data_IF_925249040166
#
_entry.id   IF_925249040166
#
_cell.length_a   1.000
_cell.length_b   1.000
_cell.length_c   1.000
_cell.angle_alpha   90.00
_cell.angle_beta   90.00
_cell.angle_gamma   90.00
#
_symmetry.space_group_name_H-M   'P 1'
#
loop_
_entity.id
_entity.type
_entity.pdbx_description
1 polymer ?
#
# COMPACT_ATOMS: atom_id res chain seq x y z
N UNK A 1 7.54 20.11 22.13
CA UNK A 1 7.99 18.64 22.87
C UNK A 1 9.01 17.98 21.55
N UNK A 2 9.79 17.75 21.73
CA UNK A 2 10.34 16.95 20.84
C UNK A 2 9.89 15.39 20.75
N UNK A 3 9.88 15.02 19.32
CA UNK A 3 9.58 13.58 19.20
C UNK A 3 10.05 12.92 20.11
N UNK A 4 9.19 11.42 20.59
CA UNK A 4 9.58 10.54 20.99
C UNK A 4 11.05 10.02 20.48
N UNK A 5 11.95 9.50 21.33
CA UNK A 5 12.95 9.10 20.58
C UNK A 5 12.62 7.36 20.40
N UNK A 6 12.82 7.07 18.87
CA UNK A 6 12.45 5.39 18.40
C UNK A 6 13.03 4.33 18.97
N UNK A 7 14.12 4.92 19.90
CA UNK A 7 14.56 3.79 20.38
C UNK A 7 13.93 3.45 21.85
N UNK A 8 12.76 3.42 21.73
CA UNK A 8 11.55 2.94 23.19
C UNK A 8 10.34 2.94 22.15
N UNK A 9 10.40 2.57 21.25
CA UNK A 9 9.06 2.11 20.16
C UNK A 9 8.86 1.24 19.80
N UNK A 10 7.63 0.18 20.38
CA UNK A 10 7.38 -1.04 20.57
C UNK A 10 7.10 -1.02 18.90
N UNK A 11 7.77 -1.81 18.36
CA UNK A 11 7.68 -3.04 17.01
C UNK A 11 7.22 -3.94 17.09
N UNK A 12 5.80 -4.19 16.05
CA UNK A 12 5.37 -5.98 16.13
C UNK A 12 6.97 -6.93 15.70
N UNK A 13 6.31 -8.09 16.10
CA UNK A 13 7.40 -9.13 15.55
C UNK A 13 7.28 -9.38 14.35
N UNK A 14 8.24 -9.90 13.22
CA UNK A 14 8.23 -10.50 11.81
C UNK A 14 6.98 -11.25 11.81
N UNK A 15 6.23 -11.28 10.52
CA UNK A 15 5.17 -11.96 10.39
C UNK A 15 5.67 -13.00 9.23
N UNK A 16 6.03 -14.39 10.80
CA UNK A 16 6.91 -15.50 10.17
C UNK A 16 6.30 -16.46 8.62
N UNK A 17 5.08 -16.41 9.20
CA UNK A 17 4.17 -17.01 7.71
C UNK A 17 2.73 -17.21 7.24
N UNK A 18 3.37 -15.66 6.72
CA UNK A 18 1.85 -14.76 6.34
C UNK A 18 1.07 -15.74 4.97
N UNK A 19 -0.15 -16.37 5.32
CA UNK A 19 -0.97 -16.60 4.03
C UNK A 19 -1.66 -15.50 3.36
N UNK A 20 -1.75 -14.49 3.38
CA UNK A 20 -2.16 -13.02 3.02
C UNK A 20 -1.50 -11.73 3.31
N UNK A 21 -1.32 -10.53 2.67
CA UNK A 21 -1.12 -9.39 2.88
C UNK A 21 -2.44 -9.00 4.08
N UNK A 22 -3.40 -9.28 4.71
CA UNK A 22 -4.07 -9.47 5.62
C UNK A 22 -3.03 -9.62 6.84
N UNK A 23 -2.56 -10.67 6.80
CA UNK A 23 -1.89 -10.94 7.87
C UNK A 23 -1.14 -10.20 8.43
N UNK A 24 -0.11 -9.49 7.60
CA UNK A 24 0.63 -8.15 7.68
C UNK A 24 -0.17 -6.76 8.68
N UNK A 25 -0.85 -7.06 8.78
CA UNK A 25 -1.98 -5.59 9.29
C UNK A 25 -2.89 -6.62 10.02
N UNK A 26 -2.94 -7.53 10.77
CA UNK A 26 -3.52 -8.01 11.64
C UNK A 26 -3.55 -7.17 12.86
N UNK A 27 -4.55 -6.80 13.35
CA UNK A 27 -5.03 -6.18 14.59
C UNK A 27 -4.14 -6.57 15.91
N UNK A 28 -3.38 -7.73 16.08
CA UNK A 28 -2.40 -7.80 16.61
C UNK A 28 -1.18 -7.20 17.15
N UNK A 29 -1.00 -6.74 15.42
CA UNK A 29 0.26 -5.95 15.02
C UNK A 29 0.33 -4.83 15.43
N UNK A 30 -1.11 -3.86 16.14
CA UNK A 30 -0.89 -2.71 16.80
C UNK A 30 -0.42 -2.23 17.64
N UNK A 31 0.94 -1.63 17.34
CA UNK A 31 1.92 -1.77 18.20
C UNK A 31 2.03 0.29 18.22
N UNK A 32 3.35 0.85 18.85
CA UNK A 32 3.79 2.34 18.63
C UNK A 32 4.80 2.36 18.19
N UNK A 33 5.43 1.70 17.09
CA UNK A 33 6.42 1.50 16.21
C UNK A 33 5.68 2.34 14.91
N UNK A 34 6.78 2.86 14.93
CA UNK A 34 6.68 3.63 13.37
C UNK A 34 6.66 2.28 12.16
N UNK A 35 5.15 2.15 11.21
CA UNK A 35 4.88 1.54 10.30
C UNK A 35 5.29 2.30 8.99
N UNK A 36 5.17 3.57 8.66
CA UNK A 36 4.75 4.45 7.77
C UNK A 36 5.49 5.59 7.56
N UNK A 37 6.37 6.39 7.29
CA UNK A 37 6.98 7.59 7.13
C UNK A 37 7.15 8.31 5.67
N UNK A 38 6.32 9.38 5.49
CA UNK A 38 6.02 9.87 4.41
C UNK A 38 6.92 11.10 4.23
N UNK A 39 8.18 11.35 4.09
CA UNK A 39 9.26 12.26 3.87
C UNK A 39 8.83 13.80 3.39
N UNK A 40 8.30 13.61 2.28
CA UNK A 40 7.47 15.01 1.85
C UNK A 40 6.71 15.81 2.56
N UNK A 41 5.58 15.24 3.13
CA UNK A 41 4.96 15.58 3.64
C UNK A 41 5.04 15.56 5.14
N UNK A 42 6.21 14.95 5.76
CA UNK A 42 6.53 14.81 7.41
C UNK A 42 5.26 13.81 7.98
N UNK A 43 4.30 13.51 7.43
CA UNK A 43 3.58 12.61 8.17
C UNK A 43 4.12 10.88 8.20
N UNK A 44 3.22 10.74 9.61
CA UNK A 44 4.14 9.20 10.13
C UNK A 44 2.69 9.10 10.68
N UNK A 45 2.98 7.56 10.58
CA UNK A 45 2.01 6.65 11.02
C UNK A 45 2.59 5.47 12.16
N UNK A 46 1.78 4.79 13.40
CA UNK A 46 2.34 3.81 14.08
C UNK A 46 2.01 2.50 13.42
N UNK A 47 2.17 1.35 13.70
CA UNK A 47 1.70 0.49 13.39
C UNK A 47 0.35 0.19 13.91
N UNK A 48 -0.62 1.11 15.19
CA UNK A 48 -1.58 1.06 15.85
C UNK A 48 -2.49 1.92 14.51
N UNK A 49 -1.95 3.66 13.99
CA UNK A 49 -2.52 4.00 13.14
C UNK A 49 -2.40 3.50 11.77
N UNK A 50 -1.67 2.59 11.05
CA UNK A 50 -1.28 2.27 9.77
C UNK A 50 -2.47 1.02 9.62
N UNK A 51 -2.74 -0.04 10.60
CA UNK A 51 -3.31 -1.09 10.36
C UNK A 51 -5.06 -0.69 10.74
N UNK A 52 -5.31 0.73 11.99
CA UNK A 52 -6.36 1.12 11.75
C UNK A 52 -6.61 1.51 10.76
N UNK A 53 -5.77 2.50 10.34
CA UNK A 53 -6.37 3.46 8.62
C UNK A 53 -6.34 2.29 7.51
N UNK A 54 -5.88 0.88 7.35
CA UNK A 54 -6.26 0.64 6.29
C UNK A 54 -7.43 -0.33 6.48
N UNK A 55 -7.93 -1.02 7.45
CA UNK A 55 -8.99 -1.55 7.84
C UNK A 55 -10.02 -0.73 7.36
N UNK A 56 -10.12 1.05 7.44
CA UNK A 56 -10.83 1.60 7.32
C UNK A 56 -10.81 2.29 5.62
N UNK A 57 -9.60 2.44 5.46
CA UNK A 57 -9.57 2.23 3.80
C UNK A 57 -10.33 1.47 3.10
N UNK A 58 -9.91 -0.39 3.36
CA UNK A 58 -10.80 -1.24 2.84
C UNK A 58 -12.61 -1.04 3.09
N UNK A 59 -13.01 -0.52 4.03
CA UNK A 59 -14.51 -0.50 3.96
C UNK A 59 -14.78 0.68 3.53
N UNK A 60 -14.15 1.92 2.88
CA UNK A 60 -14.64 2.73 2.27
C UNK A 60 -14.54 1.86 0.83
N UNK A 61 -13.61 1.04 0.36
CA UNK A 61 -13.54 0.96 -0.97
C UNK A 61 -14.93 -0.45 -1.22
N UNK A 62 -15.22 -0.62 0.38
CA UNK A 62 -16.30 -1.89 0.43
C UNK A 62 -17.60 -1.07 -0.38
N UNK A 63 -17.59 0.05 0.66
CA UNK A 63 -18.64 0.77 0.57
C UNK A 63 -19.09 0.83 -1.22
N UNK A 64 -17.98 1.76 -1.74
CA UNK A 64 -17.98 1.98 -3.04
C UNK A 64 -18.12 0.98 -3.80
N UNK A 65 -18.48 -0.16 -3.54
CA UNK A 65 -19.44 -1.39 -3.86
C UNK A 65 -17.83 -2.55 -4.51
N UNK A 66 -16.75 -2.32 -3.43
CA UNK A 66 -15.60 -3.05 -4.36
C UNK A 66 -15.83 -4.48 -3.38
N UNK A 67 -15.51 -5.70 -4.29
CA UNK A 67 -15.44 -7.01 -4.05
C UNK A 67 -14.29 -7.87 -4.72
N UNK A 68 -14.03 -9.09 -3.81
CA UNK A 68 -13.18 -9.67 -4.22
C UNK A 68 -12.98 -10.37 -5.59
N UNK A 69 -11.77 -9.79 -6.57
CA UNK A 69 -11.43 -9.46 -7.79
C UNK A 69 -11.47 -8.12 -8.71
N UNK A 70 -12.16 -7.31 -8.19
CA UNK A 70 -12.44 -5.67 -8.66
C UNK A 70 -10.79 -5.62 -8.68
N UNK A 71 -10.77 -4.78 -9.43
CA UNK A 71 -9.86 -3.67 -10.02
C UNK A 71 -10.32 -2.40 -9.07
N UNK A 72 -9.51 -2.36 -8.35
CA UNK A 72 -8.96 -1.01 -7.84
C UNK A 72 -7.76 -0.04 -8.14
N UNK A 73 -8.12 1.48 -9.23
CA UNK A 73 -6.65 1.73 -9.34
C UNK A 73 -6.14 2.63 -8.72
N UNK A 74 -5.06 2.67 -8.56
CA UNK A 74 -4.28 3.65 -7.81
C UNK A 74 -3.25 4.81 -8.26
N UNK A 75 -3.23 5.73 -7.62
CA UNK A 75 -2.37 6.80 -8.77
C UNK A 75 -1.18 6.37 -7.70
N UNK A 76 -0.05 5.97 -8.51
CA UNK A 76 1.47 5.31 -8.64
C UNK A 76 2.54 6.48 -7.77
N UNK A 77 1.65 7.57 -6.94
CA UNK A 77 2.33 8.40 -6.32
C UNK A 77 3.26 7.88 -4.91
N UNK A 78 4.12 8.70 -4.28
CA UNK A 78 4.72 7.88 -3.02
C UNK A 78 4.10 8.67 -1.80
N UNK A 79 2.54 8.53 -1.57
CA UNK A 79 1.69 9.25 -0.18
C UNK A 79 1.37 7.98 0.96
N UNK A 80 1.05 8.29 1.60
CA UNK A 80 0.53 7.80 2.92
C UNK A 80 -1.05 7.11 2.43
N UNK A 81 -1.84 7.41 1.21
CA UNK A 81 -3.10 7.46 0.94
C UNK A 81 -3.13 6.44 -0.14
N UNK A 82 -1.91 6.23 -0.78
CA UNK A 82 -1.67 5.16 -1.82
C UNK A 82 -1.30 3.73 -1.11
N UNK A 83 -0.93 4.28 -0.04
CA UNK A 83 0.10 2.58 0.56
C UNK A 83 -1.29 2.04 1.36
N UNK A 84 -1.77 3.27 2.09
CA UNK A 84 -3.24 2.48 2.84
C UNK A 84 -4.14 1.84 2.13
N UNK A 85 -4.41 2.46 0.73
CA UNK A 85 -5.34 1.86 -0.03
C UNK A 85 -4.98 0.78 -0.49
N UNK A 86 -3.83 0.29 -0.99
CA UNK A 86 -3.20 -0.63 -1.52
C UNK A 86 -3.30 -2.18 -0.24
N UNK A 87 -2.98 -1.50 1.19
CA UNK A 87 -3.36 -2.87 2.65
C UNK A 87 -4.91 -2.99 2.47
N UNK A 88 -5.93 -1.70 2.53
CA UNK A 88 -7.14 -1.50 2.21
C UNK A 88 -7.79 -2.86 0.86
N UNK A 89 -7.16 -2.58 0.33
CA UNK A 89 -7.78 -3.16 -1.02
C UNK A 89 -7.39 -4.98 -0.90
N UNK A 90 -6.36 -5.27 -0.44
CA UNK A 90 -5.50 -6.48 -0.06
C UNK A 90 -6.42 -7.55 0.77
N UNK A 91 -7.14 -6.32 1.66
CA UNK A 91 -7.97 -7.41 2.80
C UNK A 91 -9.49 -7.96 2.25
N UNK A 92 -10.42 -6.90 1.16
CA UNK A 92 -11.51 -7.33 0.22
C UNK A 92 -10.52 -8.27 -0.85
N UNK A 93 -9.12 -8.89 -0.97
CA UNK A 93 -9.10 -9.70 -1.79
C UNK A 93 -9.21 -9.07 -3.92
N UNK A 94 -9.16 -7.72 -3.49
CA UNK A 94 -9.58 -6.66 -4.68
C UNK A 94 -8.06 -6.43 -5.55
N UNK A 95 -7.48 -6.20 -6.66
CA UNK A 95 -6.71 -6.11 -7.29
C UNK A 95 -6.25 -4.68 -7.30
N UNK A 96 -5.20 -4.33 -7.13
CA UNK A 96 -4.68 -3.38 -7.23
C UNK A 96 -3.53 -2.92 -8.18
N UNK A 97 -4.10 -2.18 -9.13
CA UNK A 97 -3.20 -1.22 -10.51
C UNK A 97 -2.74 0.07 -9.76
N UNK A 98 -1.45 0.06 -9.70
CA UNK A 98 -0.84 1.53 -9.29
C UNK A 98 -0.67 1.87 -11.22
N UNK A 99 -0.96 3.39 -11.38
CA UNK A 99 -0.56 4.17 -12.50
C UNK A 99 -1.96 3.98 -13.34
N UNK A 100 -1.96 4.37 -14.61
CA UNK A 100 -2.97 4.22 -15.78
C UNK A 100 -4.15 5.34 -15.33
N UNK A 101 -4.27 5.95 -14.64
CA UNK A 101 -5.41 6.55 -13.80
C UNK A 101 -5.92 7.38 -15.24
N UNK A 102 -7.15 7.52 -15.73
CA UNK A 102 -7.84 7.90 -16.99
C UNK A 102 -7.43 6.75 -18.15
N UNK A 103 -6.99 5.84 -17.87
CA UNK A 103 -6.41 5.18 -19.21
C UNK A 103 -7.51 3.33 -18.77
N UNK A 104 -7.59 2.94 -20.56
CA UNK A 104 -8.13 1.91 -20.66
C UNK A 104 -9.91 1.89 -20.14
N UNK A 105 -10.15 0.37 -19.56
CA UNK A 105 -11.53 0.21 -18.97
C UNK A 105 -11.60 0.33 -17.61
N UNK A 106 -12.23 1.20 -17.41
CA UNK A 106 -12.95 1.67 -15.91
C UNK A 106 -12.68 0.30 -14.83
N UNK A 107 -12.20 0.82 -13.81
CA UNK A 107 -12.16 -0.91 -12.70
C UNK A 107 -13.21 0.34 -11.74
N UNK A 108 -13.59 -0.70 -10.87
CA UNK A 108 -14.73 -0.45 -9.99
C UNK A 108 -14.51 0.67 -8.92
N UNK A 109 -13.25 0.90 -8.55
CA UNK A 109 -12.47 2.31 -7.48
C UNK A 109 -11.69 2.76 -8.46
N UNK A 110 -11.53 3.84 -9.45
CA UNK A 110 -10.24 4.71 -8.93
C UNK A 110 -9.70 5.83 -7.95
N UNK A 111 -8.54 5.83 -7.56
CA UNK A 111 -7.89 6.29 -5.85
C UNK A 111 -6.77 7.28 -6.43
N UNK A 112 -7.09 8.56 -6.84
CA UNK A 112 -5.81 9.47 -7.29
C UNK A 112 -5.90 11.01 -6.66
N UNK A 113 -5.04 12.00 -6.37
CA UNK A 113 -5.08 13.43 -6.13
C UNK A 113 -6.17 14.16 -6.70
N UNK A 114 -6.64 14.86 -6.27
CA UNK A 114 -7.73 15.46 -6.72
C UNK A 114 -7.48 16.38 -7.89
N UNK A 115 -6.24 17.37 -7.95
CA UNK A 115 -5.94 17.67 -9.62
C UNK A 115 -5.67 17.17 -10.61
N UNK A 116 -5.77 15.61 -10.00
CA UNK A 116 -6.16 14.56 -11.26
C UNK A 116 -7.92 14.52 -11.23
N UNK A 117 -8.68 14.78 -10.93
CA UNK A 117 -10.23 14.12 -10.88
C UNK A 117 -10.98 14.41 -12.53
N UNK A 118 -10.23 15.68 -13.00
CA UNK A 118 -10.99 15.48 -14.53
C UNK A 118 -10.23 15.01 -15.62
N UNK A 119 -9.48 14.10 -14.89
CA UNK A 119 -8.85 13.13 -15.74
C UNK A 119 -9.54 11.58 -15.74
N UNK A 120 -10.28 11.39 -14.79
CA UNK A 120 -11.57 10.14 -14.94
C UNK A 120 -12.89 10.19 -15.15
N UNK A 121 -13.15 9.43 -16.32
CA UNK A 121 -14.86 9.24 -16.58
C UNK A 121 -15.13 8.79 -15.67
N UNK A 122 -16.38 8.60 -15.41
CA UNK A 122 -17.04 7.89 -14.06
C UNK A 122 -18.31 7.06 -15.23
N UNK A 123 -18.50 6.20 -15.77
CA UNK A 123 -19.76 5.46 -16.35
C UNK A 123 -20.04 4.67 -15.20
N UNK A 124 -21.74 4.38 -15.47
CA UNK A 124 -22.07 3.71 -13.92
C UNK A 124 -22.13 2.81 -13.26
N UNK A 125 -21.91 2.56 -11.90
CA UNK A 125 -21.19 1.41 -11.29
C UNK A 125 -19.67 1.77 -10.88
N UNK A 126 -18.77 3.02 -11.47
CA UNK A 126 -17.42 3.05 -11.40
C UNK A 126 -17.29 4.33 -9.89
N UNK A 127 -16.58 4.58 -9.32
CA UNK A 127 -16.27 5.43 -8.47
C UNK A 127 -14.58 6.15 -8.26
N UNK A 128 -14.83 7.24 -8.56
CA UNK A 128 -13.78 7.97 -7.72
C UNK A 128 -13.69 8.67 -6.74
N UNK A 129 -12.72 8.26 -6.06
CA UNK A 129 -12.33 8.52 -4.32
C UNK A 129 -10.70 9.36 -4.47
N UNK A 130 -10.71 10.83 -4.48
CA UNK A 130 -9.73 11.73 -4.53
C UNK A 130 -8.84 11.98 -2.64
N UNK A 131 -7.52 12.08 -3.24
CA UNK A 131 -7.21 12.50 -1.68
C UNK A 131 -6.19 13.93 -2.18
N UNK A 132 -6.46 14.30 -0.78
CA UNK A 132 -5.15 15.98 -0.91
C UNK A 132 -6.20 16.82 -0.87
N UNK A 133 -6.64 18.05 -1.76
CA UNK A 133 -7.68 18.93 -1.95
C UNK A 133 -8.96 18.23 -2.11
N UNK A 134 -10.34 19.04 -1.48
CA UNK A 134 -11.31 18.15 -1.17
C UNK A 134 -12.07 17.99 -3.17
N UNK A 135 -12.92 17.36 -3.03
CA UNK A 135 -13.50 17.20 -4.62
C UNK A 135 -14.09 18.04 -5.25
N UNK A 136 -14.05 18.57 -6.34
CA UNK A 136 -15.19 19.15 -7.12
C UNK A 136 -16.39 18.38 -7.80
N UNK A 137 -16.50 17.88 -7.89
CA UNK A 137 -17.43 16.88 -8.49
C UNK A 137 -18.47 16.42 -6.76
N UNK A 138 -19.99 16.38 -7.16
CA UNK A 138 -20.33 15.69 -6.37
C UNK A 138 -20.86 14.37 -5.94
N UNK A 139 -20.32 13.56 -7.15
CA UNK A 139 -20.30 12.33 -6.88
C UNK A 139 -19.11 11.64 -6.64
N UNK A 140 -17.92 12.43 -6.16
CA UNK A 140 -16.30 12.11 -6.03
C UNK A 140 -16.56 11.90 -4.77
N UNK A 141 -15.87 10.83 -4.06
CA UNK A 141 -15.91 10.72 -2.71
C UNK A 141 -13.99 11.37 -2.26
N UNK A 142 -14.29 12.26 -1.01
CA UNK A 142 -13.04 12.70 -0.47
C UNK A 142 -12.21 11.61 0.49
N UNK A 143 -11.30 11.22 -0.17
CA UNK A 143 -10.64 10.44 0.35
C UNK A 143 -10.46 10.10 2.11
N UNK A 144 -9.86 11.48 2.57
CA UNK A 144 -9.36 11.57 3.92
C UNK A 144 -10.48 11.49 4.95
N UNK A 145 -11.93 12.10 4.11
CA UNK A 145 -13.16 12.44 5.09
C UNK A 145 -13.68 11.26 5.50
N UNK A 146 -13.66 10.21 4.28
CA UNK A 146 -14.36 9.18 4.39
C UNK A 146 -13.73 8.30 5.56
N UNK A 147 -12.40 8.23 5.22
CA UNK A 147 -11.25 7.02 6.01
C UNK A 147 -11.35 7.42 7.32
N UNK A 148 -11.32 9.21 7.56
CA UNK A 148 -11.60 9.13 9.28
C UNK A 148 -12.72 8.95 9.71
N UNK A 149 -14.14 9.36 9.01
CA UNK A 149 -14.89 8.97 9.58
C UNK A 149 -15.99 7.64 10.03
N UNK A 150 -14.82 6.81 8.64
CA UNK A 150 -15.15 5.02 8.78
C UNK A 150 -14.73 4.75 10.09
N UNK A 151 -15.23 3.33 10.55
CA UNK A 151 -15.20 2.25 11.72
C UNK A 151 -14.01 1.29 11.53
N UNK A 152 -12.88 1.23 12.14
CA UNK A 152 -12.22 -0.31 11.58
C UNK A 152 -13.20 -1.25 11.56
N UNK A 153 -13.56 -2.09 11.02
CA UNK A 153 -14.65 -3.21 11.06
C UNK A 153 -13.76 -4.38 10.56
N UNK A 154 -13.20 -5.80 10.67
CA UNK A 154 -12.83 -6.59 10.26
C UNK A 154 -13.69 -6.83 8.80
N UNK A 155 -13.39 -7.14 7.45
CA UNK A 155 -13.69 -7.32 6.70
C UNK A 155 -14.37 -8.60 6.38
N UNK A 156 -15.88 -8.73 6.15
CA UNK A 156 -16.47 -10.50 6.37
C UNK A 156 -15.98 -10.97 5.07
N UNK A 157 -14.97 -10.95 4.54
CA UNK A 157 -14.49 -11.20 3.07
C UNK A 157 -12.82 -12.68 3.21
N UNK A 158 -13.54 -13.72 2.69
CA UNK A 158 -12.10 -14.67 2.65
C UNK A 158 -10.86 -14.65 1.62
N UNK A 159 -9.90 -14.17 1.95
CA UNK A 159 -9.25 -14.23 0.82
C UNK A 159 -7.84 -15.33 1.06
N UNK A 160 -7.64 -16.04 -0.46
CA UNK A 160 -6.53 -16.97 -0.43
C UNK A 160 -5.19 -16.53 -0.88
N UNK A 161 -4.42 -16.92 -0.64
CA UNK A 161 -2.78 -17.04 -1.28
C UNK A 161 -2.94 -16.91 -2.55
N UNK A 162 -3.65 -17.94 -3.63
CA UNK A 162 -3.84 -17.08 -4.74
C UNK A 162 -4.44 -16.41 -5.03
N UNK A 163 -5.17 -15.71 -4.45
CA UNK A 163 -5.89 -14.46 -4.74
C UNK A 163 -5.18 -13.75 -5.85
N UNK A 164 -5.46 -12.57 -6.77
CA UNK A 164 -4.58 -12.10 -7.64
C UNK A 164 -4.60 -10.85 -6.27
N UNK A 165 -3.54 -10.54 -6.26
CA UNK A 165 -3.56 -8.86 -5.44
C UNK A 165 -3.20 -7.65 -5.77
N UNK A 166 -1.96 -7.60 -7.16
CA UNK A 166 -1.33 -6.25 -7.58
C UNK A 166 -1.19 -7.28 -9.03
N UNK A 167 -1.92 -5.87 -10.17
CA UNK A 167 -1.73 -5.82 -11.64
C UNK A 167 -0.44 -4.93 -11.94
N UNK A 168 -0.17 -5.62 -12.96
CA UNK A 168 0.98 -4.89 -13.72
C UNK A 168 1.26 -5.35 -14.97
N UNK A 169 1.21 -4.05 -16.05
CA UNK A 169 0.82 -4.72 -17.48
C UNK A 169 -0.43 -5.32 -17.61
N UNK A 170 0.04 -6.45 -18.27
CA UNK A 170 -0.86 -7.51 -18.85
C UNK A 170 -1.05 -8.80 -17.45
N UNK A 171 -0.19 -8.91 -16.77
CA UNK A 171 0.28 -9.71 -15.27
C UNK A 171 -0.61 -9.51 -14.21
N UNK A 172 -1.23 -10.26 -13.41
CA UNK A 172 -1.91 -10.56 -12.34
C UNK A 172 -0.85 -11.35 -11.55
N UNK A 173 -0.50 -10.78 -10.27
CA UNK A 173 0.82 -10.96 -9.58
C UNK A 173 -0.39 -11.19 -7.91
N UNK A 174 -0.52 -12.88 -7.65
CA UNK A 174 -1.20 -13.19 -6.32
C UNK A 174 -0.43 -12.98 -5.03
N UNK A 175 -1.51 -12.99 -3.77
CA UNK A 175 -0.62 -12.72 -2.58
C UNK A 175 0.35 -13.54 -2.51
N UNK A 176 0.75 -14.74 -2.57
CA UNK A 176 1.95 -15.88 -2.53
C UNK A 176 2.72 -15.39 -3.23
N UNK A 177 2.65 -14.42 -4.46
CA UNK A 177 3.38 -14.24 -5.49
C UNK A 177 4.91 -12.98 -4.60
N UNK A 178 3.68 -12.00 -4.12
CA UNK A 178 4.47 -10.61 -3.29
C UNK A 178 4.63 -11.17 -1.58
N UNK A 179 4.36 -12.00 -1.24
CA UNK A 179 4.85 -12.24 -0.56
C UNK A 179 6.42 -13.05 -0.16
N UNK A 180 5.84 -14.22 -1.30
CA UNK A 180 7.35 -14.85 -1.43
C UNK A 180 8.53 -13.85 -1.87
N UNK A 181 8.00 -13.41 -2.85
CA UNK A 181 9.38 -12.26 -3.27
C UNK A 181 9.64 -10.93 -1.86
N UNK A 182 8.80 -10.32 -1.03
CA UNK A 182 8.82 -9.57 -0.21
C UNK A 182 10.20 -10.95 1.11
N UNK A 183 9.24 -11.79 1.53
CA UNK A 183 10.56 -12.95 2.43
C UNK A 183 11.88 -12.83 1.71
N UNK A 184 12.00 -13.02 0.55
CA UNK A 184 13.57 -12.95 0.04
C UNK A 184 14.08 -11.59 -0.03
N UNK A 185 13.80 -10.51 -0.07
CA UNK A 185 14.50 -9.29 0.34
C UNK A 185 14.03 -9.47 1.96
N UNK A 186 13.70 -9.26 2.69
CA UNK A 186 13.70 -9.66 4.20
C UNK A 186 15.10 -10.39 4.69
N UNK A 187 15.30 -11.62 4.08
CA UNK A 187 16.40 -12.58 3.92
C UNK A 187 17.52 -11.84 3.32
N UNK A 188 17.17 -12.01 2.25
CA UNK A 188 18.90 -11.12 1.26
C UNK A 188 19.08 -9.82 2.26
N UNK A 189 18.52 -8.81 2.93
CA UNK A 189 18.80 -7.38 3.69
C UNK A 189 19.01 -7.71 4.77
N UNK A 190 18.88 -8.85 5.90
CA UNK A 190 18.49 -8.85 7.08
C UNK A 190 17.64 -7.89 7.47
N UNK A 191 16.52 -7.87 7.23
CA UNK A 191 15.13 -7.04 7.74
C UNK A 191 15.00 -7.64 8.78
N UNK A 192 15.07 -6.99 9.68
CA UNK A 192 13.88 -7.45 11.04
C UNK A 192 13.18 -5.95 11.89
N UNK A 193 12.93 -6.31 12.80
CA UNK A 193 11.98 -5.24 13.42
C UNK A 193 12.58 -3.91 13.62
N UNK A 194 11.96 -2.71 13.00
CA UNK A 194 12.37 -0.93 13.20
C UNK A 194 12.99 -1.32 11.67
N UNK A 195 13.50 -2.18 11.04
CA UNK A 195 14.65 -1.98 10.03
C UNK A 195 13.60 -0.94 8.90
N UNK A 196 13.85 0.39 8.84
CA UNK A 196 13.93 1.25 7.55
C UNK A 196 14.07 0.75 6.60
N UNK A 197 12.74 1.08 5.39
CA UNK A 197 13.30 0.63 4.36
C UNK A 197 12.52 2.13 2.96
N UNK A 198 13.46 2.38 2.33
CA UNK A 198 13.45 3.51 1.47
C UNK A 198 12.57 3.57 0.40
N UNK A 199 11.36 3.76 -0.46
CA UNK A 199 11.01 3.49 -1.42
C UNK A 199 11.27 5.04 -2.13
N UNK A 200 11.65 4.72 -3.42
CA UNK A 200 12.23 5.65 -4.59
C UNK A 200 11.74 5.47 -5.66
N UNK A 201 11.63 4.19 -6.02
CA UNK A 201 11.49 3.26 -7.19
C UNK A 201 9.71 3.45 -7.85
N UNK A 202 8.92 3.32 -8.86
CA UNK A 202 7.45 3.62 -9.28
C UNK A 202 6.90 2.33 -8.71
N UNK A 203 5.97 2.53 -8.22
CA UNK A 203 4.88 2.11 -7.58
C UNK A 203 4.12 1.00 -8.46
N UNK A 204 4.68 1.22 -9.78
CA UNK A 204 4.13 0.52 -11.28
C UNK A 204 5.43 -0.64 -11.27
N UNK A 205 6.09 -0.64 -10.75
CA UNK A 205 7.29 -1.53 -10.61
C UNK A 205 6.62 -2.55 -9.43
N UNK A 206 6.46 -4.06 -9.70
CA UNK A 206 5.79 -4.82 -8.67
C UNK A 206 7.08 -5.48 -7.88
N UNK A 207 8.26 -5.31 -8.05
CA UNK A 207 9.41 -5.54 -7.31
C UNK A 207 9.56 -4.23 -6.75
N UNK A 208 9.50 -3.28 -6.71
CA UNK A 208 9.42 -2.22 -5.61
C UNK A 208 7.92 -2.52 -5.14
N UNK A 209 6.97 -2.59 -5.42
CA UNK A 209 6.23 -2.99 -4.39
C UNK A 209 6.15 -4.39 -3.24
N UNK A 210 6.80 -5.56 -4.16
CA UNK A 210 7.21 -6.56 -2.33
C UNK A 210 8.05 -5.86 -1.99
N UNK A 211 9.34 -5.33 -2.43
CA UNK A 211 10.78 -4.68 -1.88
C UNK A 211 10.85 -3.48 -0.51
N UNK A 212 9.63 -2.71 -1.24
CA UNK A 212 9.60 -1.02 -0.14
C UNK A 212 7.74 -0.87 0.47
N UNK A 213 7.13 -1.95 0.20
CA UNK A 213 5.90 -1.51 0.66
C UNK A 213 5.73 -2.83 1.50
N UNK A 214 5.47 -4.27 0.79
CA UNK A 214 5.52 -5.58 1.75
C UNK A 214 6.58 -6.07 2.65
N UNK A 215 8.10 -5.76 2.44
CA UNK A 215 8.96 -6.47 2.99
C UNK A 215 9.07 -5.78 4.39
N UNK A 216 8.94 -4.35 4.44
CA UNK A 216 9.28 -3.91 5.82
C UNK A 216 8.04 -3.99 6.98
N UNK A 217 6.72 -4.02 6.23
CA UNK A 217 5.65 -4.04 6.95
C UNK A 217 5.85 -5.72 7.87
N UNK A 218 5.85 -7.15 6.90
CA UNK A 218 6.18 -8.19 7.11
C UNK A 218 7.09 -8.47 8.52
N UNK A 219 8.53 -7.67 8.07
CA UNK A 219 9.63 -7.75 9.04
C UNK A 219 9.17 -6.82 10.40
N UNK A 220 7.87 -6.08 11.02
CA UNK A 220 8.04 -5.28 11.99
C UNK A 220 8.85 -3.73 11.38
N UNK A 221 9.06 -3.36 10.43
CA UNK A 221 9.97 -2.49 10.33
C UNK A 221 9.16 -1.20 9.54
N UNK A 222 10.00 -0.16 9.17
CA UNK A 222 9.12 1.40 8.90
C UNK A 222 9.05 0.88 6.76
N UNK A 223 7.80 1.52 6.59
CA UNK A 223 8.04 1.89 4.77
C UNK A 223 8.54 3.33 5.61
N UNK A 224 9.69 4.03 4.70
CA UNK A 224 9.84 5.14 3.85
C UNK A 224 9.53 5.83 3.02
N UNK A 225 8.74 6.73 2.61
CA UNK A 225 8.29 6.76 0.94
C UNK A 225 9.15 8.38 0.72
N UNK A 226 10.17 8.15 0.05
CA UNK A 226 10.90 9.21 -0.34
C UNK A 226 10.86 9.97 -1.52
N UNK A 227 11.78 10.94 -1.29
CA UNK A 227 11.49 11.83 -2.92
C UNK A 227 12.01 12.02 -4.22
N UNK A 228 12.49 10.66 -4.17
CA UNK A 228 12.93 10.52 -5.63
C UNK A 228 14.05 11.07 -5.96
N UNK A 229 14.83 11.03 -5.16
CA UNK A 229 16.26 11.65 -6.49
C UNK A 229 17.12 10.97 -6.96
N UNK A 230 17.07 11.84 -7.94
CA UNK A 230 18.28 10.82 -9.53
C UNK A 230 19.43 9.98 -8.13
N UNK A 231 19.45 8.88 -8.99
CA UNK A 231 21.26 8.72 -8.64
C UNK A 231 20.93 7.37 -7.30
N UNK A 232 19.80 7.60 -6.63
CA UNK A 232 19.40 6.44 -5.63
C UNK A 232 18.83 5.35 -6.08
N UNK A 233 19.17 4.21 -5.42
CA UNK A 233 18.53 2.75 -5.66
C UNK A 233 16.98 2.95 -5.31
N UNK A 234 15.96 2.41 -6.14
CA UNK A 234 14.89 1.97 -6.18
C UNK A 234 14.16 1.86 -5.10
N UNK A 235 14.78 0.94 -4.31
CA UNK A 235 14.54 0.74 -2.73
C UNK A 235 15.56 0.27 -1.99
N UNK A 236 15.59 1.33 -0.46
CA UNK A 236 16.82 0.64 -0.03
C UNK A 236 16.70 0.78 1.08
N UNK A 237 17.12 -0.39 2.10
CA UNK A 237 17.27 -1.12 3.48
C UNK A 237 18.40 -0.60 4.53
N UNK A 238 18.59 -0.05 5.09
CA UNK A 238 19.92 0.36 5.81
C UNK A 238 20.98 1.51 5.17
N UNK A 239 20.04 1.90 3.76
CA UNK A 239 21.45 2.86 3.28
C UNK A 239 21.98 1.81 2.33
N UNK A 240 21.44 0.89 1.83
CA UNK A 240 22.17 -0.01 0.79
C UNK A 240 20.56 -0.70 0.00
N UNK A 241 21.28 -0.02 -1.27
CA UNK A 241 20.33 -0.33 -2.27
C UNK A 241 20.12 -2.25 -2.54
N UNK A 242 18.50 -2.48 -2.51
CA UNK A 242 17.82 -4.16 -2.62
C UNK A 242 17.93 -4.25 -4.15
N UNK A 243 18.57 -5.38 -4.69
CA UNK A 243 18.18 -6.15 -5.34
C UNK A 243 17.25 -6.80 -6.35
N UNK A 244 16.56 -5.70 -6.97
CA UNK A 244 15.11 -6.14 -7.43
C UNK A 244 15.06 -7.29 -8.78
N UNK A 245 16.06 -7.09 -9.36
CA UNK A 245 16.12 -8.68 -10.31
C UNK A 245 16.19 -9.88 -9.72
N UNK A 246 16.99 -9.90 -8.79
CA UNK A 246 16.96 -11.05 -7.58
C UNK A 246 15.66 -11.68 -7.48
N UNK A 247 14.03 -10.57 -7.40
CA UNK A 247 12.77 -11.09 -6.42
C UNK A 247 11.80 -11.91 -7.97
N UNK A 248 12.44 -12.25 -9.31
CA UNK A 248 11.53 -12.85 -9.86
C UNK A 248 10.57 -12.23 -10.13
N UNK A 249 10.29 -11.35 -9.94
CA UNK A 249 9.10 -10.56 -10.69
C UNK A 249 9.33 -9.56 -11.58
N UNK A 250 9.52 -9.78 -12.74
CA UNK A 250 9.22 -9.40 -14.12
C UNK A 250 8.31 -8.37 -14.02
N UNK A 251 9.08 -6.77 -14.46
CA UNK A 251 8.41 -6.11 -14.70
C UNK A 251 7.80 -5.66 -15.59
N UNK A 252 6.86 -4.80 -16.10
CA UNK A 252 6.27 -4.64 -17.43
C UNK A 252 7.11 -4.57 -18.37
N UNK A 253 7.36 -5.54 -19.38
CA UNK A 253 8.38 -4.61 -20.43
C UNK A 253 8.03 -3.83 -21.69
#
# INVERSE_FOLDING_TARGET
MPPASDADADYPPPCLDPETLGDAVARERRTSGTALRARPSGRTYTYRDFVTTSYKAGNVLRYLGVRPGDEVRVAAERVPETVLTFYGAAQLGAVTRFGGIGQGDPPRVTVAPAARETEVDLPPGHHLAVYGDSPDGPDVTHWETEVWSENPAIHPVAVDGGDPLLAAGERAYTQRDLLAAAARVISAAGLDSGAEVTVRGRLTDPAVVAAGLVAPILAGGTVVLGDGRDGSAAVEAGGVGVDLDALGLDGPG
#
